data_IF_941865616613
#
_entry.id   IF_941865616613
#
_cell.length_a   1.000
_cell.length_b   1.000
_cell.length_c   1.000
_cell.angle_alpha   90.00
_cell.angle_beta   90.00
_cell.angle_gamma   90.00
#
_symmetry.space_group_name_H-M   'P 1'
#
loop_
_entity.id
_entity.type
_entity.pdbx_description
1 polymer ?
#
# COMPACT_ATOMS: atom_id res chain seq x y z
N UNK A 1 -32.40 15.35 -1.69
CA UNK A 1 -31.29 13.85 -1.42
C UNK A 1 -30.33 13.98 -1.09
N UNK A 2 -30.12 13.36 0.24
CA UNK A 2 -29.17 13.94 1.14
C UNK A 2 -27.95 13.54 0.23
N UNK A 3 -27.01 12.14 0.46
CA UNK A 3 -26.39 11.66 -0.39
C UNK A 3 -26.51 10.24 -0.92
N UNK A 4 -26.40 10.68 -2.21
CA UNK A 4 -26.76 9.79 -3.71
C UNK A 4 -26.01 8.83 -3.64
N UNK A 5 -24.79 8.62 -3.39
CA UNK A 5 -23.40 7.83 -3.80
C UNK A 5 -22.87 7.21 -2.71
N UNK A 6 -22.43 6.32 -2.35
CA UNK A 6 -21.74 5.56 -1.53
C UNK A 6 -19.95 5.72 -1.95
N UNK A 7 -19.73 5.90 -3.05
CA UNK A 7 -18.37 6.67 -3.52
C UNK A 7 -17.88 7.50 -2.97
N UNK A 8 -16.92 7.40 -2.07
CA UNK A 8 -15.93 8.45 -1.66
C UNK A 8 -14.33 8.63 -2.42
N UNK A 9 -14.07 8.21 -3.58
CA UNK A 9 -12.72 7.68 -4.36
C UNK A 9 -13.71 8.35 -5.99
N UNK A 10 -12.78 8.89 -6.45
CA UNK A 10 -12.71 8.91 -8.34
C UNK A 10 -11.47 9.07 -8.69
N UNK A 11 -11.64 8.22 -9.87
CA UNK A 11 -10.05 7.91 -10.53
C UNK A 11 -9.99 6.36 -9.88
N UNK A 12 -8.90 5.80 -10.59
CA UNK A 12 -7.47 6.66 -11.32
C UNK A 12 -7.92 6.66 -12.07
N UNK A 13 -6.98 8.24 -12.57
CA UNK A 13 -6.96 9.11 -13.73
C UNK A 13 -5.78 8.50 -14.43
N UNK A 14 -5.54 8.01 -15.35
CA UNK A 14 -4.53 8.00 -16.30
C UNK A 14 -4.32 9.71 -16.93
N UNK A 15 -2.91 10.01 -16.40
CA UNK A 15 -2.49 11.20 -16.99
C UNK A 15 -1.52 10.92 -18.50
N UNK A 16 -1.82 11.69 -19.06
CA UNK A 16 -1.78 11.84 -20.67
C UNK A 16 -0.74 13.25 -20.99
N UNK A 17 0.32 14.05 -20.24
CA UNK A 17 0.91 15.09 -19.97
C UNK A 17 0.16 16.06 -20.56
N UNK A 18 -1.18 16.30 -20.67
CA UNK A 18 -1.87 17.38 -21.07
C UNK A 18 -3.20 17.80 -20.46
N UNK A 19 -3.57 16.54 -19.69
CA UNK A 19 -4.96 17.45 -18.94
C UNK A 19 -4.26 17.55 -17.62
N UNK A 20 -5.57 18.74 -17.04
CA UNK A 20 -5.44 19.45 -15.93
C UNK A 20 -6.70 18.81 -14.73
N UNK A 21 -7.79 18.89 -15.87
CA UNK A 21 -9.41 18.96 -15.04
C UNK A 21 -9.56 17.76 -14.59
N UNK A 22 -9.76 17.32 -13.76
CA UNK A 22 -10.36 16.05 -13.08
C UNK A 22 -11.61 15.87 -12.13
N UNK A 23 -12.87 15.41 -12.50
CA UNK A 23 -13.94 15.76 -12.46
C UNK A 23 -14.16 14.25 -10.84
N UNK A 24 -14.81 14.60 -9.87
CA UNK A 24 -15.21 14.32 -8.82
C UNK A 24 -16.67 14.06 -8.60
N UNK A 25 -17.84 12.98 -8.12
CA UNK A 25 -19.10 12.66 -7.84
C UNK A 25 -19.37 12.65 -6.89
N UNK A 26 -18.67 12.36 -5.97
CA UNK A 26 -19.18 12.41 -4.41
C UNK A 26 -19.10 13.32 -3.54
N UNK A 27 -20.14 14.08 -2.73
CA UNK A 27 -20.70 15.08 -1.92
C UNK A 27 -19.59 15.61 -0.77
N UNK A 28 -19.15 16.48 -0.94
CA UNK A 28 -18.16 16.94 0.18
C UNK A 28 -18.77 18.95 0.19
N UNK A 29 -18.56 19.04 2.01
CA UNK A 29 -18.98 20.62 2.35
C UNK A 29 -17.88 21.46 1.97
N UNK A 30 -16.66 21.25 2.11
CA UNK A 30 -15.90 22.20 1.80
C UNK A 30 -14.55 21.66 0.16
N UNK A 31 -13.89 22.52 -0.12
CA UNK A 31 -13.17 21.93 -1.70
C UNK A 31 -11.98 21.74 -0.37
N UNK A 32 -11.17 21.89 0.47
CA UNK A 32 -10.89 21.26 1.58
C UNK A 32 -10.84 19.75 1.98
N UNK A 33 -12.27 19.34 1.81
CA UNK A 33 -12.70 17.93 1.80
C UNK A 33 -11.91 17.09 0.82
N UNK A 34 -11.58 17.31 0.45
CA UNK A 34 -11.04 16.06 -0.93
C UNK A 34 -9.63 16.52 -0.95
N UNK A 35 -8.52 15.18 -1.12
CA UNK A 35 -7.37 14.87 -1.40
C UNK A 35 -7.34 14.37 -2.23
N UNK A 36 -6.11 14.78 -2.82
CA UNK A 36 -4.96 14.34 -4.24
C UNK A 36 -4.32 13.83 -3.93
N UNK A 37 -4.01 12.08 -4.47
CA UNK A 37 -3.09 11.08 -4.41
C UNK A 37 -3.02 11.22 -5.88
N UNK A 38 -0.77 11.16 -6.37
CA UNK A 38 -0.86 10.67 -7.30
C UNK A 38 0.39 9.41 -7.36
N UNK A 39 0.11 8.70 -7.96
CA UNK A 39 0.99 7.25 -7.74
C UNK A 39 1.97 7.47 -9.75
N UNK A 40 3.11 7.16 -9.16
CA UNK A 40 4.17 6.96 -10.26
C UNK A 40 3.45 5.73 -11.26
N UNK A 41 4.23 5.47 -12.52
CA UNK A 41 4.48 4.32 -13.27
C UNK A 41 4.90 2.75 -12.25
N UNK A 42 5.68 3.22 -11.06
CA UNK A 42 6.18 1.90 -10.38
C UNK A 42 5.45 1.48 -9.34
N UNK A 43 4.04 2.84 -9.68
CA UNK A 43 3.28 2.31 -8.07
C UNK A 43 3.46 3.04 -6.94
N UNK A 44 4.29 4.06 -6.97
CA UNK A 44 5.06 4.75 -5.90
C UNK A 44 3.69 6.06 -5.45
N UNK A 45 3.33 5.97 -4.11
CA UNK A 45 1.92 7.02 -4.30
C UNK A 45 2.45 8.12 -3.17
N UNK A 46 2.12 9.09 -3.46
CA UNK A 46 2.04 10.34 -3.20
C UNK A 46 1.55 11.20 -2.87
N UNK A 47 0.72 11.85 -1.74
CA UNK A 47 0.13 13.22 -1.47
C UNK A 47 0.23 14.17 -1.99
N UNK A 48 -0.51 15.27 -2.90
CA UNK A 48 -0.55 16.72 -3.56
C UNK A 48 -0.31 17.37 -2.44
N UNK A 49 0.40 18.30 -2.44
CA UNK A 49 0.29 19.56 -2.17
C UNK A 49 -0.65 20.39 -2.01
N UNK A 50 -1.68 21.11 -1.30
CA UNK A 50 -2.78 21.37 -1.71
C UNK A 50 -2.55 23.04 -2.27
N UNK A 51 -1.24 23.40 -2.51
CA UNK A 51 -0.99 24.16 -3.34
C UNK A 51 -0.88 23.97 -4.99
N UNK A 52 -0.62 22.95 -5.17
CA UNK A 52 -0.30 21.89 -6.32
C UNK A 52 -1.91 22.01 -7.12
N UNK A 53 -3.00 22.08 -7.15
CA UNK A 53 -4.12 22.23 -6.94
C UNK A 53 -5.45 22.90 -6.93
N UNK A 54 -6.36 23.24 -7.39
CA UNK A 54 -7.54 24.06 -6.83
C UNK A 54 -8.90 23.16 -7.21
N UNK A 55 -9.51 23.13 -6.80
CA UNK A 55 -10.77 22.32 -6.25
C UNK A 55 -11.85 23.32 -6.57
N UNK A 56 -12.70 23.23 -7.60
CA UNK A 56 -14.31 24.19 -7.95
C UNK A 56 -15.15 23.05 -7.49
N UNK A 57 -15.99 23.36 -6.40
CA UNK A 57 -17.33 22.65 -6.39
C UNK A 57 -18.02 23.12 -6.95
N UNK A 58 -19.16 22.01 -7.64
CA UNK A 58 -20.75 22.25 -8.17
C UNK A 58 -21.56 23.24 -7.28
N UNK A 59 -22.29 24.25 -7.54
CA UNK A 59 -22.71 25.21 -6.93
C UNK A 59 -24.18 24.71 -5.94
N UNK A 60 -24.64 23.55 -5.81
CA UNK A 60 -25.82 22.79 -5.48
C UNK A 60 -25.25 21.23 -5.34
N UNK A 61 -24.28 20.64 -4.21
CA UNK A 61 -23.74 19.63 -3.51
C UNK A 61 -25.14 18.66 -3.51
N UNK A 62 -26.70 18.74 -3.28
CA UNK A 62 -27.56 18.31 -3.26
C UNK A 62 -27.77 17.89 -4.32
N UNK A 63 -27.99 18.35 -5.41
CA UNK A 63 -28.46 17.99 -7.07
C UNK A 63 -27.65 17.29 -7.80
N UNK A 64 -26.33 18.02 -7.61
CA UNK A 64 -25.02 17.54 -7.99
C UNK A 64 -24.12 17.62 -7.53
N UNK A 65 -23.68 16.65 -6.56
CA UNK A 65 -22.67 16.61 -5.56
C UNK A 65 -21.31 16.08 -6.40
N UNK A 66 -20.42 17.06 -5.98
CA UNK A 66 -19.20 16.81 -6.31
C UNK A 66 -18.23 18.27 -6.97
N UNK A 67 -17.69 17.75 -7.66
CA UNK A 67 -16.73 19.24 -8.59
C UNK A 67 -15.96 19.08 -9.20
N UNK A 68 -14.33 19.60 -9.39
CA UNK A 68 -13.71 19.13 -10.62
C UNK A 68 -12.83 19.61 -9.98
N UNK A 69 -11.40 19.36 -10.10
CA UNK A 69 -9.65 19.01 -9.38
C UNK A 69 -9.04 19.87 -10.94
N UNK A 70 -8.34 20.52 -10.44
CA UNK A 70 -7.48 22.12 -11.21
C UNK A 70 -6.16 21.55 -11.18
N UNK A 71 -5.03 20.87 -11.80
CA UNK A 71 -4.00 21.09 -11.61
C UNK A 71 -3.12 22.51 -12.16
N UNK A 72 -2.17 22.68 -11.46
CA UNK A 72 -1.88 23.87 -11.91
C UNK A 72 -1.07 23.08 -13.07
N UNK A 73 0.16 22.05 -13.21
CA UNK A 73 0.49 21.60 -14.32
C UNK A 73 0.07 20.29 -14.65
N UNK A 74 0.15 19.62 -15.72
CA UNK A 74 -0.69 18.89 -16.42
C UNK A 74 0.01 17.29 -15.76
N UNK A 75 -0.76 16.20 -15.31
CA UNK A 75 -0.21 15.49 -14.73
C UNK A 75 0.29 14.41 -16.11
N UNK A 76 1.56 14.34 -15.50
CA UNK A 76 2.36 13.40 -16.20
C UNK A 76 1.43 12.54 -16.86
N UNK A 77 2.31 11.69 -17.93
CA UNK A 77 2.14 10.95 -18.64
C UNK A 77 2.41 9.07 -18.27
N UNK A 78 1.51 8.66 -18.30
CA UNK A 78 1.44 6.96 -17.11
C UNK A 78 1.72 7.39 -15.79
N UNK A 79 1.57 8.52 -15.00
CA UNK A 79 1.17 8.56 -14.08
C UNK A 79 -0.46 8.52 -13.62
N UNK A 80 -0.84 7.84 -12.39
CA UNK A 80 -2.18 8.03 -11.87
C UNK A 80 -2.62 9.10 -10.50
N UNK A 81 -3.80 9.78 -11.13
CA UNK A 81 -4.35 10.76 -10.12
C UNK A 81 -5.41 9.77 -9.49
N UNK A 82 -5.55 10.13 -8.07
CA UNK A 82 -6.80 9.46 -7.15
C UNK A 82 -7.53 10.91 -6.66
N UNK A 83 -8.57 11.18 -6.14
CA UNK A 83 -9.50 11.94 -5.56
C UNK A 83 -9.65 11.16 -4.38
N UNK A 84 -9.87 11.51 -3.35
CA UNK A 84 -10.27 11.10 -2.08
C UNK A 84 -11.30 12.10 -1.37
N UNK A 85 -12.60 11.40 -0.67
CA UNK A 85 -12.82 12.20 0.49
C UNK A 85 -11.87 12.20 1.86
N UNK A 86 -11.84 13.38 2.46
CA UNK A 86 -10.83 13.31 3.35
C UNK A 86 -11.25 14.24 4.37
N UNK A 87 -12.61 14.48 4.67
CA UNK A 87 -12.95 15.28 5.49
C UNK A 87 -13.16 14.68 7.14
N UNK A 88 -12.68 16.15 7.60
CA UNK A 88 -12.05 15.85 9.14
C UNK A 88 -13.04 15.21 9.72
N UNK A 89 -12.89 14.36 10.95
CA UNK A 89 -14.10 13.71 11.93
C UNK A 89 -14.01 14.26 13.11
N UNK A 90 -15.05 15.45 12.89
CA UNK A 90 -15.35 16.54 13.82
C UNK A 90 -17.35 16.56 13.92
N UNK A 91 -17.82 17.15 15.07
CA UNK A 91 -18.53 17.26 15.10
C UNK A 91 -19.31 19.00 15.04
N UNK A 92 -19.08 19.73 14.24
CA UNK A 92 -18.86 20.96 14.05
C UNK A 92 -20.04 21.55 14.59
N UNK A 93 -21.31 20.97 14.79
CA UNK A 93 -22.59 21.56 15.39
C UNK A 93 -22.73 21.02 16.38
N UNK A 94 -23.77 22.17 17.02
CA UNK A 94 -24.17 22.20 18.69
C UNK A 94 -25.54 22.45 18.28
N UNK A 95 -26.87 21.16 18.78
CA UNK A 95 -28.15 21.66 19.16
C UNK A 95 -28.47 22.01 20.69
N UNK A 96 -28.75 23.17 20.48
CA UNK A 96 -29.37 24.35 21.67
C UNK A 96 -30.88 23.68 21.74
N UNK A 97 -31.23 23.41 23.43
CA UNK A 97 -32.85 22.73 23.58
C UNK A 97 -33.61 24.03 23.48
N UNK A 98 -33.17 24.96 23.28
CA UNK A 98 -34.30 26.35 23.55
C UNK A 98 -34.35 27.23 21.86
N UNK A 99 -33.77 26.29 20.88
CA UNK A 99 -33.90 26.69 19.24
C UNK A 99 -35.12 26.26 18.40
N UNK A 100 -35.60 26.77 17.59
CA UNK A 100 -36.09 25.94 16.71
C UNK A 100 -36.05 25.22 15.98
N UNK A 101 -36.60 24.03 15.56
CA UNK A 101 -36.25 22.65 14.89
C UNK A 101 -36.10 23.47 13.43
N UNK A 102 -34.85 22.92 13.20
CA UNK A 102 -34.17 22.91 11.50
C UNK A 102 -33.90 21.83 10.97
N UNK A 103 -34.89 21.39 9.84
CA UNK A 103 -34.28 20.24 9.67
C UNK A 103 -33.22 20.06 8.54
N UNK A 104 -32.90 21.36 7.71
CA UNK A 104 -31.81 21.79 7.32
C UNK A 104 -30.09 21.16 7.70
N UNK A 105 -30.33 21.32 9.11
CA UNK A 105 -29.16 21.45 10.04
C UNK A 105 -28.78 19.92 10.15
N UNK A 106 -30.10 19.65 10.81
CA UNK A 106 -30.43 17.77 10.93
C UNK A 106 -29.73 16.74 9.97
N UNK A 107 -30.54 17.13 8.66
CA UNK A 107 -30.11 16.55 7.61
C UNK A 107 -28.20 16.64 7.27
N UNK A 108 -27.64 17.89 7.51
CA UNK A 108 -26.43 18.52 7.14
C UNK A 108 -25.74 17.65 7.82
N UNK A 109 -26.12 17.27 9.68
CA UNK A 109 -25.27 16.46 10.24
C UNK A 109 -25.37 15.01 10.36
N UNK A 110 -26.38 14.48 9.37
CA UNK A 110 -26.50 13.22 9.44
C UNK A 110 -26.20 13.13 7.91
N UNK A 111 -25.75 13.48 6.84
CA UNK A 111 -24.91 13.66 5.12
C UNK A 111 -23.49 13.19 6.17
N UNK A 112 -23.29 14.49 6.96
CA UNK A 112 -21.64 14.41 7.73
C UNK A 112 -21.42 13.25 8.45
N UNK A 113 -22.30 12.70 8.84
CA UNK A 113 -21.88 11.05 9.67
C UNK A 113 -22.13 10.21 8.46
N UNK A 114 -22.93 10.17 7.44
CA UNK A 114 -22.57 8.89 6.63
C UNK A 114 -21.69 9.46 6.00
N UNK A 115 -21.19 10.41 5.04
CA UNK A 115 -19.54 10.62 4.56
C UNK A 115 -18.49 9.93 5.34
N UNK A 116 -18.78 9.71 7.05
CA UNK A 116 -17.61 9.55 7.00
C UNK A 116 -17.61 8.07 7.80
N UNK A 117 -18.68 7.36 7.94
CA UNK A 117 -18.74 5.44 7.45
C UNK A 117 -18.45 5.46 6.34
N UNK A 118 -18.18 6.07 5.25
CA UNK A 118 -18.31 5.90 3.56
C UNK A 118 -16.73 6.17 3.68
N UNK A 119 -16.34 7.13 4.50
CA UNK A 119 -14.72 7.48 4.03
C UNK A 119 -13.77 6.17 5.02
N UNK A 120 -14.75 5.61 6.20
CA UNK A 120 -14.00 4.48 6.70
C UNK A 120 -14.40 3.25 6.01
N UNK A 121 -15.41 2.80 5.30
CA UNK A 121 -15.73 1.59 4.21
C UNK A 121 -14.85 1.97 3.08
N UNK A 122 -14.56 2.91 2.40
CA UNK A 122 -13.36 3.28 1.25
C UNK A 122 -12.04 2.81 1.68
N UNK A 123 -11.29 3.10 3.11
CA UNK A 123 -10.53 2.96 3.63
C UNK A 123 -10.18 1.57 4.05
N UNK A 124 -10.93 0.67 4.71
CA UNK A 124 -11.51 -0.43 4.90
C UNK A 124 -11.31 -1.41 4.11
N UNK A 125 -11.66 -1.29 2.74
CA UNK A 125 -12.09 -1.73 1.40
C UNK A 125 -10.24 -2.09 0.71
N UNK A 126 -9.53 -1.37 1.34
CA UNK A 126 -8.00 -1.28 0.93
C UNK A 126 -7.00 -2.14 2.07
N UNK A 127 -8.00 -2.25 3.21
CA UNK A 127 -7.20 -2.94 4.15
C UNK A 127 -7.29 -4.75 4.21
N UNK A 128 -6.03 -5.46 4.29
CA UNK A 128 -6.09 -6.79 4.76
C UNK A 128 -7.43 -6.96 6.03
N UNK A 129 -8.28 -8.11 5.50
CA UNK A 129 -9.60 -8.25 6.46
C UNK A 129 -9.45 -9.91 6.52
N UNK A 130 -9.37 -10.18 7.70
CA UNK A 130 -10.15 -11.63 8.13
C UNK A 130 -11.05 -12.26 7.57
N UNK A 131 -10.64 -13.47 7.36
CA UNK A 131 -12.19 -14.29 7.15
C UNK A 131 -13.43 -14.26 8.35
N UNK A 132 -14.68 -13.83 7.38
CA UNK A 132 -15.70 -13.90 7.71
C UNK A 132 -16.32 -14.68 9.11
N UNK A 133 -15.48 -16.25 8.80
CA UNK A 133 -15.85 -17.73 9.55
C UNK A 133 -14.50 -17.83 10.44
N UNK A 134 -13.47 -16.51 10.55
CA UNK A 134 -12.49 -16.96 11.36
C UNK A 134 -12.97 -16.41 12.70
N UNK A 135 -12.86 -17.10 13.96
CA UNK A 135 -13.47 -16.72 15.42
C UNK A 135 -11.76 -15.69 15.47
N UNK A 136 -10.92 -15.30 15.54
CA UNK A 136 -10.05 -14.06 15.63
C UNK A 136 -10.10 -13.28 14.70
N UNK A 137 -9.45 -12.57 14.67
CA UNK A 137 -8.56 -11.18 13.82
C UNK A 137 -7.68 -11.57 13.28
N UNK A 138 -7.26 -10.90 12.32
CA UNK A 138 -5.83 -11.08 11.71
C UNK A 138 -4.43 -10.81 13.33
N UNK A 139 -3.65 -11.57 13.16
CA UNK A 139 -2.37 -11.45 14.32
C UNK A 139 -1.94 -9.76 13.94
N UNK A 140 -1.25 -9.27 14.79
CA UNK A 140 -0.32 -8.24 14.22
C UNK A 140 0.82 -8.25 13.41
N UNK A 141 1.29 -7.35 12.58
CA UNK A 141 2.11 -7.12 11.81
C UNK A 141 3.80 -6.96 12.68
N UNK A 142 4.68 -8.18 12.12
CA UNK A 142 5.95 -7.87 12.58
C UNK A 142 6.22 -6.31 12.54
N UNK A 143 7.23 -5.77 13.21
CA UNK A 143 8.08 -5.05 12.89
C UNK A 143 8.51 -5.09 11.34
N UNK A 144 8.66 -4.53 10.51
CA UNK A 144 9.51 -4.30 9.00
C UNK A 144 11.05 -4.83 9.45
N UNK A 145 11.26 -5.81 8.53
CA UNK A 145 12.83 -6.19 8.49
C UNK A 145 12.84 -6.48 6.96
N UNK A 146 14.23 -5.13 6.70
CA UNK A 146 14.23 -5.35 5.47
C UNK A 146 15.06 -6.22 4.87
N UNK A 147 14.47 -6.78 3.40
CA UNK A 147 14.42 -8.03 2.69
C UNK A 147 14.24 -9.40 3.16
N UNK A 148 13.48 -9.16 4.67
CA UNK A 148 12.82 -9.98 4.34
C UNK A 148 11.04 -10.42 4.21
N UNK A 149 10.49 -11.46 3.72
CA UNK A 149 9.27 -11.55 3.51
C UNK A 149 8.26 -11.93 4.94
N UNK A 150 6.70 -11.69 4.33
CA UNK A 150 5.93 -11.76 5.42
C UNK A 150 5.38 -13.20 5.30
N UNK A 151 5.50 -14.03 6.13
CA UNK A 151 4.64 -15.60 6.00
C UNK A 151 4.43 -16.12 7.65
N UNK A 152 3.26 -16.55 7.65
CA UNK A 152 2.43 -17.35 8.31
C UNK A 152 3.29 -17.85 9.29
N UNK A 153 3.50 -18.20 10.87
CA UNK A 153 4.32 -19.06 11.67
C UNK A 153 3.92 -20.63 11.22
N UNK A 154 4.41 -21.98 11.54
CA UNK A 154 4.03 -23.10 11.50
C UNK A 154 2.93 -23.43 12.18
N UNK A 155 2.17 -22.81 13.19
CA UNK A 155 0.68 -23.14 13.72
C UNK A 155 -0.12 -21.79 12.87
N UNK A 156 -0.17 -21.05 12.40
CA UNK A 156 -0.97 -19.81 11.62
C UNK A 156 -1.33 -19.29 12.55
N UNK A 157 -1.13 -18.94 13.77
CA UNK A 157 -1.10 -18.05 14.62
C UNK A 157 -0.23 -16.91 14.77
N UNK A 158 0.57 -16.51 14.21
CA UNK A 158 1.33 -15.10 13.63
C UNK A 158 1.80 -14.89 12.62
N UNK A 159 2.04 -13.92 12.24
CA UNK A 159 2.54 -13.17 11.08
C UNK A 159 4.34 -12.94 11.58
N UNK A 160 5.15 -13.65 10.81
CA UNK A 160 6.37 -13.14 11.20
C UNK A 160 7.32 -12.72 9.77
N UNK A 161 8.69 -11.98 10.11
CA UNK A 161 9.46 -12.14 8.95
C UNK A 161 10.19 -12.95 8.86
N UNK A 162 10.22 -13.54 7.70
CA UNK A 162 10.60 -14.73 6.91
C UNK A 162 11.91 -14.19 6.64
N UNK A 163 13.19 -14.43 6.33
CA UNK A 163 14.00 -14.13 5.43
C UNK A 163 14.77 -15.71 4.62
N UNK A 164 14.25 -15.59 3.54
CA UNK A 164 14.95 -16.51 2.70
C UNK A 164 16.01 -15.92 1.98
N UNK A 165 16.96 -15.35 2.87
CA UNK A 165 18.33 -16.06 2.48
C UNK A 165 19.09 -17.11 2.68
N UNK A 166 20.08 -17.42 1.67
CA UNK A 166 20.48 -18.46 1.05
C UNK A 166 20.32 -19.97 2.33
N UNK A 167 20.14 -19.58 3.48
CA UNK A 167 20.00 -20.36 4.70
C UNK A 167 18.32 -20.78 4.57
N UNK A 168 17.38 -20.16 4.25
CA UNK A 168 16.20 -20.54 3.94
C UNK A 168 16.03 -21.10 2.83
N UNK A 169 16.94 -20.79 1.64
CA UNK A 169 16.69 -21.77 0.68
C UNK A 169 17.40 -22.87 0.65
N UNK A 170 18.60 -23.05 1.16
CA UNK A 170 19.11 -24.53 1.71
C UNK A 170 18.08 -25.06 2.23
N UNK A 171 17.34 -24.87 3.41
CA UNK A 171 16.32 -25.47 4.32
C UNK A 171 15.52 -25.84 3.32
N UNK A 172 14.82 -24.98 2.30
CA UNK A 172 14.04 -25.45 1.28
C UNK A 172 14.49 -26.60 0.31
N UNK A 173 15.83 -26.26 0.05
CA UNK A 173 16.16 -27.45 -0.78
C UNK A 173 16.03 -28.83 -0.29
N UNK A 174 16.56 -28.61 1.38
CA UNK A 174 16.68 -29.63 2.08
C UNK A 174 15.19 -30.64 2.01
N UNK A 175 14.44 -29.73 2.75
CA UNK A 175 12.89 -30.37 2.49
C UNK A 175 12.58 -30.76 1.39
N UNK A 176 12.72 -30.07 -0.24
CA UNK A 176 12.51 -31.22 -1.49
C UNK A 176 13.36 -31.86 -1.72
N UNK A 177 14.31 -32.45 -1.26
CA UNK A 177 15.61 -33.50 -1.64
C UNK A 177 14.57 -34.86 -0.52
N UNK A 178 13.82 -34.40 0.54
CA UNK A 178 12.93 -35.27 1.83
C UNK A 178 12.38 -35.66 1.04
N UNK A 179 11.09 -34.71 0.22
CA UNK A 179 9.79 -35.14 -0.04
C UNK A 179 10.39 -36.18 -1.60
N UNK A 180 11.14 -35.19 -2.03
CA UNK A 180 11.79 -36.46 -3.70
C UNK A 180 12.10 -37.84 -3.08
N UNK A 181 12.76 -37.85 -1.88
CA UNK A 181 13.32 -39.35 -1.83
C UNK A 181 12.47 -40.12 -0.90
N UNK A 182 11.00 -39.75 -0.77
CA UNK A 182 10.11 -40.12 -0.46
C UNK A 182 9.38 -40.71 -1.36
N UNK A 183 9.63 -40.15 -2.71
CA UNK A 183 8.81 -40.70 -3.73
C UNK A 183 9.55 -42.37 -4.56
N UNK A 184 9.56 -43.10 -3.70
CA UNK A 184 10.23 -44.34 -3.92
C UNK A 184 9.98 -44.99 -5.49
N UNK A 185 10.54 -45.00 -5.88
CA UNK A 185 10.41 -46.23 -7.16
C UNK A 185 10.60 -45.75 -8.54
N UNK A 186 11.19 -44.35 -8.80
CA UNK A 186 11.16 -44.44 -10.38
C UNK A 186 12.56 -43.53 -10.41
N UNK A 187 13.36 -43.74 -11.79
CA UNK A 187 14.46 -43.50 -12.19
C UNK A 187 14.31 -41.90 -12.66
N UNK A 188 12.84 -41.19 -13.17
CA UNK A 188 12.97 -39.99 -13.01
C UNK A 188 13.03 -39.12 -11.52
N UNK A 189 12.51 -39.77 -10.69
CA UNK A 189 13.15 -39.17 -9.01
C UNK A 189 14.45 -39.22 -8.35
N UNK A 190 15.10 -39.90 -9.04
CA UNK A 190 16.66 -40.05 -9.42
C UNK A 190 17.31 -38.47 -9.92
N UNK A 191 16.90 -39.07 -11.18
CA UNK A 191 16.97 -37.33 -12.31
C UNK A 191 16.88 -36.35 -11.42
N UNK A 192 15.51 -36.07 -10.45
CA UNK A 192 15.32 -35.04 -10.04
C UNK A 192 16.06 -34.39 -9.07
N UNK A 193 15.98 -35.39 -7.99
CA UNK A 193 17.38 -35.42 -6.88
C UNK A 193 18.98 -34.97 -7.20
N UNK A 194 19.26 -35.49 -8.68
CA UNK A 194 20.55 -35.42 -8.98
C UNK A 194 20.33 -33.68 -9.30
N UNK A 195 19.52 -33.61 -10.06
CA UNK A 195 19.61 -31.69 -10.10
C UNK A 195 19.31 -30.96 -8.99
N UNK A 196 18.66 -31.18 -7.90
CA UNK A 196 18.82 -30.59 -7.03
C UNK A 196 19.49 -30.68 -6.02
N UNK A 197 20.86 -31.44 -5.87
CA UNK A 197 21.89 -31.67 -5.73
C UNK A 197 23.09 -30.80 -6.50
N UNK A 198 22.85 -30.69 -8.03
CA UNK A 198 23.60 -29.32 -8.71
C UNK A 198 23.58 -28.46 -8.54
N UNK A 199 21.89 -27.96 -8.30
CA UNK A 199 21.58 -26.77 -7.76
C UNK A 199 22.14 -26.03 -6.51
N UNK A 200 22.09 -27.22 -5.35
CA UNK A 200 22.66 -27.06 -4.50
C UNK A 200 24.06 -26.34 -4.37
N UNK A 201 24.66 -27.17 -5.09
CA UNK A 201 26.47 -26.70 -5.23
C UNK A 201 26.36 -25.48 -5.71
N UNK A 202 25.77 -25.35 -6.87
CA UNK A 202 26.04 -23.70 -7.21
C UNK A 202 25.63 -22.98 -6.74
N UNK A 203 24.72 -22.87 -5.49
CA UNK A 203 23.86 -21.91 -5.00
C UNK A 203 24.89 -21.48 -3.88
N UNK A 204 25.85 -22.45 -3.30
CA UNK A 204 26.69 -22.81 -2.20
C UNK A 204 27.95 -21.84 -2.79
N UNK A 205 28.30 -22.31 -4.19
CA UNK A 205 29.48 -21.74 -5.10
C UNK A 205 29.21 -20.10 -4.83
N UNK A 206 28.22 -19.82 -5.89
CA UNK A 206 27.92 -18.43 -5.84
C UNK A 206 27.41 -17.51 -4.71
N UNK A 207 27.16 -18.27 -3.11
CA UNK A 207 27.27 -17.32 -2.11
C UNK A 207 28.46 -17.37 -1.74
N UNK A 208 29.55 -17.91 -1.69
CA UNK A 208 30.87 -18.32 -1.36
C UNK A 208 31.41 -17.07 -2.27
N UNK A 209 31.25 -17.34 -3.74
CA UNK A 209 31.63 -16.09 -4.38
C UNK A 209 31.49 -14.53 -3.98
N UNK A 210 29.93 -14.77 -3.70
CA UNK A 210 29.22 -13.26 -3.27
C UNK A 210 30.00 -12.18 -1.80
N UNK A 211 30.26 -13.67 -0.53
CA UNK A 211 30.33 -13.28 0.60
C UNK A 211 32.39 -12.78 0.30
N UNK A 212 33.04 -13.49 -0.52
CA UNK A 212 33.98 -13.20 -1.12
C UNK A 212 34.34 -11.74 -1.42
N UNK A 213 33.77 -11.36 -2.51
CA UNK A 213 33.74 -9.84 -2.89
C UNK A 213 32.95 -8.95 -1.63
N UNK A 214 32.52 -9.37 -1.15
CA UNK A 214 31.56 -8.57 -0.21
C UNK A 214 32.52 -7.99 1.16
N UNK A 215 33.63 -8.80 1.45
CA UNK A 215 34.73 -9.05 1.89
C UNK A 215 36.24 -8.31 1.12
N UNK A 216 35.79 -8.28 -0.15
CA UNK A 216 37.04 -7.09 -0.52
C UNK A 216 36.55 -6.02 -0.94
N UNK A 217 35.15 -5.60 -1.18
CA UNK A 217 34.93 -4.55 -0.74
C UNK A 217 34.95 -3.77 0.58
N UNK A 218 34.15 -4.14 1.14
CA UNK A 218 34.76 -4.10 2.87
C UNK A 218 36.18 -3.31 3.44
N UNK A 219 36.95 -4.23 2.45
CA UNK A 219 38.74 -4.04 3.23
C UNK A 219 38.86 -2.69 2.44
N UNK A 220 38.79 -2.72 0.70
CA UNK A 220 38.87 -1.57 -0.13
C UNK A 220 38.39 -0.21 1.39
N UNK A 221 36.59 -0.36 1.11
CA UNK A 221 36.45 1.01 1.71
C UNK A 221 37.14 1.38 3.23
N UNK A 222 37.65 -0.02 4.14
CA UNK A 222 38.21 0.30 4.86
C UNK A 222 39.86 1.13 4.97
N UNK A 223 40.61 0.59 3.62
CA UNK A 223 41.56 1.18 3.11
C UNK A 223 41.31 2.88 2.96
N UNK A 224 40.15 3.25 1.92
CA UNK A 224 39.88 4.37 1.77
C UNK A 224 39.74 5.53 2.88
N UNK A 225 39.23 4.98 3.42
CA UNK A 225 38.37 5.52 5.02
C UNK A 225 40.01 6.07 5.61
N UNK A 226 40.68 4.77 5.87
CA UNK A 226 42.36 5.22 6.35
C UNK A 226 43.15 6.20 6.02
N UNK A 227 43.08 6.36 4.56
CA UNK A 227 44.04 7.39 3.88
C UNK A 227 42.91 8.40 3.73
N UNK A 228 42.27 8.49 3.86
CA UNK A 228 41.37 9.76 3.73
C UNK A 228 41.36 10.85 5.46
N UNK A 229 41.30 9.74 6.89
CA UNK A 229 42.21 10.09 7.23
C UNK A 229 43.53 10.79 7.76
N UNK A 230 43.98 10.03 6.81
CA UNK A 230 45.63 10.28 6.79
C UNK A 230 45.83 11.42 6.21
N UNK A 231 44.93 12.14 5.80
CA UNK A 231 45.32 13.41 4.35
C UNK A 231 45.94 13.24 3.25
N UNK A 232 46.04 11.78 3.27
CA UNK A 232 46.43 11.49 1.63
C UNK A 232 45.56 11.13 0.80
#
# INVERSE_FOLDING_TARGET
MTISTSNRRAGPYLGDGIQREFPFTFKVFSAEDVRAYVADPQGNESELAATAYRITLSSNQENRPGGVLHLNEPLAADNHLTLISAMPVMQPMVFTNQGGFFPDLLNAALDRLTIYVQQFEEILSRCMVGSVNSSGGLPPLPVPVGQNFLRWNSDGTKIENYDIGVDGIKSYIASLKTAVSALTGGGEALAIYQKIEALSSKLEDLTNESSRKLNQYAAYMKKTRTLALAGL
#
